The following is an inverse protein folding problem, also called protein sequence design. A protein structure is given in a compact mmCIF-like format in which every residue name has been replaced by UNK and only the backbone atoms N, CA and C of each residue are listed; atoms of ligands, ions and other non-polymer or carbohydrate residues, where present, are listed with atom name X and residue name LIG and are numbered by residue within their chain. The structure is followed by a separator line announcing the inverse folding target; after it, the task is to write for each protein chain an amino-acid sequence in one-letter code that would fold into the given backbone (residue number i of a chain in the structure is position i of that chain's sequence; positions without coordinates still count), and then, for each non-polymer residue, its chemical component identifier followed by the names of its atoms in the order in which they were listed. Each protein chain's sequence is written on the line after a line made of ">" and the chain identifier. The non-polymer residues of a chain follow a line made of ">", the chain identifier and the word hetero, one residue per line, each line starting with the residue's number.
data_IF_507292885195
#
_entry.id   IF_507292885195
#
_cell.length_a   1.000
_cell.length_b   1.000
_cell.length_c   1.000
_cell.angle_alpha   90.00
_cell.angle_beta   90.00
_cell.angle_gamma   90.00
#
_symmetry.space_group_name_H-M   'P 1'
#
loop_
_entity.id
_entity.type
_entity.pdbx_description
1 polymer ?
#
# COMPACT_ATOMS: atom_id res chain seq x y z
N UNK A 1 43.59 -4.61 -45.97
CA UNK A 1 42.10 -4.65 -45.70
C UNK A 1 41.51 -5.18 -44.11
N UNK A 2 41.85 -4.17 -43.29
CA UNK A 2 42.20 -5.03 -41.71
C UNK A 2 40.08 -4.88 -41.84
N UNK A 3 40.20 -6.60 -41.30
CA UNK A 3 38.87 -7.21 -40.78
C UNK A 3 38.82 -6.80 -39.35
N UNK A 4 37.80 -5.39 -39.36
CA UNK A 4 37.08 -4.83 -37.70
C UNK A 4 36.10 -6.00 -37.46
N UNK A 5 36.42 -7.12 -36.67
CA UNK A 5 35.58 -7.96 -36.13
C UNK A 5 34.40 -7.05 -34.88
N UNK A 6 33.16 -6.38 -35.52
CA UNK A 6 32.76 -5.85 -34.16
C UNK A 6 31.74 -7.34 -33.05
N UNK A 7 32.70 -7.24 -32.21
CA UNK A 7 32.23 -7.79 -30.93
C UNK A 7 30.48 -7.15 -30.64
N UNK A 8 29.65 -7.56 -30.81
CA UNK A 8 28.70 -7.27 -29.95
C UNK A 8 28.35 -7.91 -28.96
N UNK A 9 28.90 -7.73 -27.87
CA UNK A 9 28.39 -7.59 -26.66
C UNK A 9 27.12 -7.91 -26.21
N UNK A 10 26.24 -8.89 -26.33
CA UNK A 10 25.41 -8.56 -25.50
C UNK A 10 24.90 -8.82 -24.05
N UNK A 11 24.72 -7.25 -23.57
CA UNK A 11 24.57 -7.42 -22.07
C UNK A 11 23.46 -8.16 -21.45
N UNK A 12 23.75 -9.76 -20.85
CA UNK A 12 22.97 -10.23 -20.58
C UNK A 12 22.11 -9.58 -19.39
N UNK A 13 20.71 -9.57 -19.81
CA UNK A 13 19.30 -8.84 -19.22
C UNK A 13 19.16 -10.13 -18.03
N UNK A 14 19.67 -9.87 -17.00
CA UNK A 14 19.76 -10.59 -15.60
C UNK A 14 18.41 -10.14 -15.12
N UNK A 15 17.27 -11.17 -14.89
CA UNK A 15 15.82 -11.32 -14.68
C UNK A 15 15.67 -10.90 -13.50
N UNK A 16 15.34 -9.32 -13.39
CA UNK A 16 14.41 -8.36 -12.12
C UNK A 16 13.68 -8.93 -11.47
N UNK A 17 12.89 -9.70 -12.13
CA UNK A 17 11.44 -10.44 -11.29
C UNK A 17 11.41 -11.09 -9.95
N UNK A 18 12.89 -12.17 -9.42
CA UNK A 18 13.28 -12.72 -8.52
C UNK A 18 13.49 -12.06 -7.67
N UNK A 19 13.77 -10.40 -7.14
CA UNK A 19 14.02 -9.70 -6.16
C UNK A 19 13.05 -9.01 -5.86
N UNK A 20 12.36 -8.67 -6.69
CA UNK A 20 10.48 -7.84 -6.64
C UNK A 20 9.76 -8.44 -5.32
N UNK A 21 9.68 -9.55 -6.31
CA UNK A 21 8.88 -10.50 -5.16
C UNK A 21 8.92 -10.90 -3.55
N UNK A 22 10.67 -10.72 -3.73
CA UNK A 22 10.80 -11.48 -2.49
C UNK A 22 10.99 -10.14 -1.45
N UNK A 23 11.47 -8.84 -1.79
CA UNK A 23 10.90 -7.77 -0.75
C UNK A 23 9.74 -7.75 -0.76
N UNK A 24 8.63 -7.35 -1.12
CA UNK A 24 7.21 -7.38 -1.11
C UNK A 24 6.78 -8.17 -0.47
N UNK A 25 7.11 -9.56 -0.31
CA UNK A 25 6.54 -10.81 0.00
C UNK A 25 7.19 -10.42 2.22
N UNK A 26 8.60 -10.14 2.30
CA UNK A 26 9.02 -9.67 3.30
C UNK A 26 8.45 -8.28 4.36
N UNK A 27 7.85 -7.56 3.04
CA UNK A 27 7.02 -6.18 3.36
C UNK A 27 5.95 -6.46 3.92
N UNK A 28 5.24 -7.75 3.34
CA UNK A 28 3.77 -8.23 3.71
C UNK A 28 3.99 -8.79 5.14
N UNK A 29 4.86 -9.68 5.13
CA UNK A 29 4.96 -10.40 6.55
C UNK A 29 5.33 -9.51 7.35
N UNK A 30 6.01 -8.13 7.28
CA UNK A 30 6.39 -7.47 8.08
C UNK A 30 5.17 -6.72 8.42
N UNK A 31 4.59 -6.63 7.73
CA UNK A 31 2.59 -5.96 8.15
C UNK A 31 2.24 -6.60 8.54
N UNK A 32 2.16 -7.89 7.83
CA UNK A 32 0.88 -8.11 8.89
C UNK A 32 1.43 -9.00 10.60
N UNK A 33 2.61 -9.25 10.77
CA UNK A 33 2.97 -9.13 11.58
C UNK A 33 2.79 -7.91 12.72
N UNK A 34 3.32 -7.02 12.33
CA UNK A 34 2.85 -5.31 13.13
C UNK A 34 1.54 -5.57 13.37
N UNK A 35 0.14 -6.01 12.90
CA UNK A 35 -1.30 -5.90 13.03
C UNK A 35 -1.08 -6.28 13.87
N UNK A 36 -0.45 -7.98 13.33
CA UNK A 36 -1.04 -8.82 14.67
C UNK A 36 -0.18 -8.86 16.18
N UNK A 37 0.61 -7.81 16.34
CA UNK A 37 1.55 -7.60 17.45
C UNK A 37 0.08 -6.51 17.86
N UNK A 38 0.04 -5.59 17.66
CA UNK A 38 -1.11 -4.38 18.04
C UNK A 38 -2.31 -5.28 18.42
N UNK A 39 -3.16 -6.42 17.79
CA UNK A 39 -4.02 -7.07 18.41
C UNK A 39 -3.60 -7.48 19.48
N UNK A 40 -2.68 -8.43 19.90
CA UNK A 40 -1.96 -9.01 21.07
C UNK A 40 -2.10 -8.22 21.78
N UNK A 41 -2.11 -6.62 21.89
CA UNK A 41 -1.42 -5.70 22.72
C UNK A 41 -3.02 -5.40 23.17
N UNK A 42 -4.23 -5.01 22.71
CA UNK A 42 -5.14 -4.74 22.76
C UNK A 42 -5.83 -5.92 23.81
N UNK A 43 -6.02 -7.21 24.01
CA UNK A 43 -5.92 -8.10 24.59
C UNK A 43 -5.18 -8.33 26.18
N UNK A 44 -3.83 -7.64 25.67
CA UNK A 44 -3.06 -7.55 27.13
C UNK A 44 -3.56 -6.60 27.83
N UNK A 45 -3.65 -5.40 27.05
CA UNK A 45 -4.36 -4.10 27.93
C UNK A 45 -5.89 -4.39 28.35
N UNK A 46 -6.85 -4.92 28.30
CA UNK A 46 -7.98 -5.34 29.31
C UNK A 46 -7.16 -6.36 30.43
N UNK A 47 -6.43 -7.25 30.27
CA UNK A 47 -6.52 -8.56 31.80
C UNK A 47 -5.29 -7.93 32.43
N UNK A 48 -4.21 -6.63 31.73
CA UNK A 48 -3.90 -5.44 32.78
C UNK A 48 -4.58 -5.09 33.60
N UNK A 49 -5.39 -4.03 33.04
CA UNK A 49 -6.44 -3.37 33.52
C UNK A 49 -7.04 -4.00 34.66
N UNK A 50 -7.59 -5.24 34.10
CA UNK A 50 -8.32 -6.58 35.26
C UNK A 50 -7.64 -6.91 36.69
N UNK A 51 -6.41 -6.96 35.96
CA UNK A 51 -5.43 -6.91 37.51
C UNK A 51 -5.41 -6.15 38.45
N UNK A 52 -5.16 -4.82 37.57
CA UNK A 52 -5.28 -3.54 38.61
C UNK A 52 -6.22 -3.17 39.62
N UNK A 53 -7.59 -4.28 38.95
CA UNK A 53 -8.63 -3.86 39.97
C UNK A 53 -8.78 -4.83 40.41
N UNK A 54 -8.72 -6.14 40.20
CA UNK A 54 -8.36 -7.44 41.44
C UNK A 54 -7.30 -6.88 42.61
N UNK A 55 -6.43 -6.24 42.41
CA UNK A 55 -5.44 -5.94 43.14
C UNK A 55 -5.56 -4.85 44.02
N UNK A 56 -6.73 -4.22 43.87
CA UNK A 56 -7.52 -3.09 44.70
C UNK A 56 -6.84 -1.75 43.91
N UNK A 57 -5.98 -1.54 43.06
CA UNK A 57 -5.02 -0.42 42.90
C UNK A 57 -6.26 0.47 41.99
N UNK A 58 -7.04 0.44 41.21
CA UNK A 58 -7.82 0.83 40.69
C UNK A 58 -9.66 0.48 40.88
N UNK A 59 -10.49 1.30 40.83
CA UNK A 59 -11.84 0.93 41.05
C UNK A 59 -12.36 0.37 39.87
N UNK A 60 -12.90 -0.33 39.88
CA UNK A 60 -13.48 -1.23 38.49
C UNK A 60 -14.40 -0.27 37.52
N UNK A 61 -15.03 0.60 37.69
CA UNK A 61 -15.38 1.72 37.12
C UNK A 61 -14.79 2.51 36.57
N UNK A 62 -13.40 2.79 37.18
CA UNK A 62 -12.45 4.02 36.65
C UNK A 62 -11.36 2.88 35.76
N UNK A 63 -11.39 1.39 35.60
CA UNK A 63 -10.85 1.02 35.14
C UNK A 63 -11.22 0.72 33.54
N UNK A 64 -12.67 0.06 33.75
CA UNK A 64 -13.86 0.40 32.64
C UNK A 64 -13.98 1.88 31.69
N UNK A 65 -13.74 2.50 32.37
CA UNK A 65 -13.55 3.80 31.73
C UNK A 65 -12.48 3.82 31.10
N UNK A 66 -11.01 3.87 31.44
CA UNK A 66 -9.82 3.80 31.16
C UNK A 66 -9.37 3.13 29.95
N UNK A 67 -9.80 1.73 29.97
CA UNK A 67 -9.72 1.15 28.26
C UNK A 67 -11.01 1.42 27.24
N UNK A 68 -12.03 2.78 27.22
CA UNK A 68 -12.71 3.23 26.75
C UNK A 68 -12.05 4.36 26.10
N UNK A 69 -11.93 5.25 26.89
CA UNK A 69 -11.78 6.47 27.25
C UNK A 69 -10.01 6.50 25.94
N UNK A 70 -9.25 5.20 26.28
CA UNK A 70 -8.13 4.38 25.40
C UNK A 70 -8.58 4.38 23.99
N UNK A 71 -9.64 3.55 24.12
CA UNK A 71 -9.76 3.10 22.60
C UNK A 71 -10.60 4.18 21.36
N UNK A 72 -10.91 5.07 22.72
CA UNK A 72 -11.91 6.36 21.79
C UNK A 72 -10.80 7.33 21.01
N UNK A 73 -9.83 7.42 22.09
CA UNK A 73 -8.86 8.50 21.36
C UNK A 73 -7.95 7.49 20.41
N UNK A 74 -8.14 6.51 20.54
CA UNK A 74 -6.86 5.84 19.24
C UNK A 74 -7.85 5.93 18.36
N UNK A 75 -9.15 5.70 18.21
CA UNK A 75 -10.08 6.06 16.81
C UNK A 75 -9.68 7.44 16.49
N UNK A 76 -10.01 8.16 17.15
CA UNK A 76 -9.57 9.89 16.45
C UNK A 76 -8.30 9.85 16.42
N UNK A 77 -7.19 9.35 16.17
CA UNK A 77 -6.35 9.62 16.40
C UNK A 77 -5.22 8.76 14.76
N UNK A 78 -6.01 7.28 14.79
CA UNK A 78 -5.81 6.82 13.27
C UNK A 78 -6.14 7.09 12.56
N UNK A 79 -7.48 7.58 12.70
CA UNK A 79 -8.23 8.36 11.10
C UNK A 79 -7.34 9.80 10.37
N UNK A 80 -6.98 10.47 11.75
CA UNK A 80 -6.13 11.74 10.97
C UNK A 80 -4.29 11.51 10.76
N UNK A 81 -4.55 10.38 11.56
CA UNK A 81 -2.75 10.00 11.01
C UNK A 81 -2.78 8.92 10.04
N UNK A 82 -3.97 8.29 9.71
CA UNK A 82 -4.32 8.00 7.90
C UNK A 82 -4.22 8.63 7.13
N UNK A 83 -4.81 9.83 7.33
CA UNK A 83 -5.43 10.77 6.42
C UNK A 83 -3.92 11.34 6.02
N UNK A 84 -3.42 11.50 6.88
CA UNK A 84 -1.72 12.83 6.70
C UNK A 84 -0.68 11.37 6.10
N UNK A 85 -0.77 10.29 6.43
CA UNK A 85 -0.06 9.26 5.65
C UNK A 85 -0.39 9.31 4.49
N UNK A 86 -1.39 8.78 4.03
CA UNK A 86 -2.00 9.15 2.85
C UNK A 86 -1.90 10.11 1.85
N UNK A 87 -1.82 11.61 2.22
CA UNK A 87 -1.48 12.84 2.15
C UNK A 87 -0.02 12.54 1.22
N UNK A 88 0.65 12.46 2.64
CA UNK A 88 2.45 11.89 2.39
C UNK A 88 3.04 10.69 1.21
N UNK A 89 2.05 9.80 1.29
CA UNK A 89 2.58 8.84 0.12
C UNK A 89 2.42 9.36 -1.14
N UNK A 90 0.56 9.97 -1.28
CA UNK A 90 1.02 10.69 -2.23
C UNK A 90 1.69 11.68 -3.08
N UNK A 91 2.42 12.52 -2.06
CA UNK A 91 3.13 13.51 -2.55
C UNK A 91 4.35 12.88 -2.55
N UNK A 92 4.77 11.45 -2.28
CA UNK A 92 6.15 10.82 -2.41
C UNK A 92 6.34 10.21 -3.56
N UNK A 93 4.84 9.39 -3.97
CA UNK A 93 4.93 8.65 -5.33
C UNK A 93 4.65 9.65 -6.29
N UNK A 94 4.23 10.88 -6.22
CA UNK A 94 4.23 11.92 -7.52
C UNK A 94 5.80 12.86 -7.73
N UNK A 95 6.28 12.39 -6.63
CA UNK A 95 7.76 13.12 -6.64
C UNK A 95 8.44 12.24 -7.04
N UNK A 96 8.26 10.94 -7.31
CA UNK A 96 9.01 9.46 -7.72
C UNK A 96 8.58 9.20 -9.32
N UNK A 97 7.66 10.29 -9.58
CA UNK A 97 7.10 10.07 -10.81
C UNK A 97 6.71 8.58 -11.43
N UNK A 98 5.80 8.22 -9.71
CA UNK A 98 4.94 6.63 -9.89
C UNK A 98 3.44 7.33 -10.06
N UNK A 99 2.87 6.77 -11.12
CA UNK A 99 1.52 6.68 -11.47
C UNK A 99 0.37 6.16 -10.35
N UNK A 100 -0.26 6.64 -10.03
CA UNK A 100 -1.58 5.86 -8.87
C UNK A 100 -1.95 4.72 -10.29
N UNK A 101 -2.99 4.34 -9.37
CA UNK A 101 -4.09 2.75 -10.32
C UNK A 101 -5.02 3.96 -10.71
N UNK A 102 -5.66 4.74 -10.21
CA UNK A 102 -6.58 5.09 -10.91
C UNK A 102 -6.37 6.03 -12.12
N UNK A 103 -4.75 6.28 -11.96
CA UNK A 103 -4.43 7.46 -13.12
C UNK A 103 -3.98 6.05 -14.66
N UNK A 104 -3.99 5.08 -14.23
CA UNK A 104 -3.88 3.93 -15.06
C UNK A 104 -4.91 3.07 -15.68
N UNK A 105 -5.77 3.38 -14.78
CA UNK A 105 -7.42 3.00 -15.15
C UNK A 105 -7.79 3.79 -15.83
N UNK A 106 -7.99 5.39 -15.51
CA UNK A 106 -8.63 6.17 -16.73
C UNK A 106 -7.85 6.21 -17.62
N UNK A 107 -6.57 6.12 -17.83
CA UNK A 107 -5.73 6.15 -19.10
C UNK A 107 -6.17 5.01 -20.25
N UNK A 108 -6.45 3.52 -19.36
CA UNK A 108 -7.12 2.61 -19.75
C UNK A 108 -8.60 2.72 -20.82
N UNK A 109 -9.34 3.57 -19.83
CA UNK A 109 -10.69 3.55 -20.51
C UNK A 109 -10.33 4.53 -21.34
N UNK A 110 -9.35 5.79 -21.49
CA UNK A 110 -9.04 6.59 -22.69
C UNK A 110 -8.85 6.08 -23.72
N UNK A 111 -7.71 5.03 -23.92
CA UNK A 111 -6.94 3.95 -24.91
C UNK A 111 -8.51 3.21 -25.20
N UNK A 112 -8.75 2.30 -24.49
CA UNK A 112 -10.24 1.64 -24.81
C UNK A 112 -11.53 2.33 -25.99
N UNK A 113 -11.78 3.95 -25.30
CA UNK A 113 -12.77 4.37 -26.36
C UNK A 113 -12.00 5.18 -26.97
N UNK A 114 -10.81 5.63 -27.86
CA UNK A 114 -10.20 5.71 -28.81
C UNK A 114 -9.74 4.35 -29.60
N UNK A 115 -9.60 3.81 -28.76
CA UNK A 115 -9.64 2.32 -30.03
C UNK A 115 -10.91 2.08 -30.46
N UNK A 116 -12.02 2.29 -29.94
CA UNK A 116 -13.53 2.18 -30.57
C UNK A 116 -13.39 3.15 -31.58
N UNK A 117 -13.07 4.55 -31.96
CA UNK A 117 -13.20 5.60 -32.65
C UNK A 117 -12.39 5.27 -33.80
N UNK A 118 -11.01 4.91 -33.29
CA UNK A 118 -10.41 4.41 -34.53
C UNK A 118 -10.69 3.33 -35.75
N UNK A 119 -11.52 2.02 -34.91
CA UNK A 119 -12.16 1.15 -35.81
C UNK A 119 -13.56 1.57 -36.26
N UNK A 120 -14.41 2.54 -35.84
CA UNK A 120 -15.17 2.67 -36.86
C UNK A 120 -14.93 3.66 -37.91
N UNK A 121 -14.40 4.49 -37.44
CA UNK A 121 -13.50 5.59 -38.77
C UNK A 121 -12.76 4.71 -39.61
N UNK A 122 -11.97 3.85 -39.51
CA UNK A 122 -11.54 2.14 -40.50
C UNK A 122 -12.97 1.79 -41.03
N UNK A 123 -14.24 1.58 -40.44
CA UNK A 123 -15.19 0.74 -41.10
C UNK A 123 -16.15 2.04 -42.39
N UNK A 124 -15.62 3.39 -41.67
CA UNK A 124 -16.24 4.65 -42.28
C UNK A 124 -15.82 5.08 -43.30
N UNK A 125 -14.23 4.95 -43.69
CA UNK A 125 -13.31 6.03 -44.12
C UNK A 125 -14.10 5.60 -45.98
N UNK A 126 -13.24 6.33 -46.76
CA UNK A 126 -13.31 6.47 -48.26
C UNK A 126 -12.38 5.16 -48.69
N UNK A 127 -12.78 4.03 -48.38
CA UNK A 127 -11.22 3.00 -49.06
C UNK A 127 -11.67 2.16 -48.92
N UNK A 128 -13.26 1.02 -49.02
CA UNK A 128 -13.27 -0.25 -49.20
C UNK A 128 -14.38 -0.21 -50.37
#
# INVERSE_FOLDING_TARGET
>A
MAKVKVSVQDPAVEPADERRSSLLEATRRMMLASIGAVALAQEEMETFVERLVERGQIAEQDGKRLVRDMMERRRDQTQRAEEELERRMESMLSRMNVPSKSDIDSLSAKISELSRKVDELKRTGPGA
#
